data_IF_341836503356
#
_entry.id   IF_341836503356
#
_cell.length_a   1.000
_cell.length_b   1.000
_cell.length_c   1.000
_cell.angle_alpha   90.00
_cell.angle_beta   90.00
_cell.angle_gamma   90.00
#
_symmetry.space_group_name_H-M   'P 1'
#
loop_
_entity.id
_entity.type
_entity.pdbx_description
1 polymer ?
#
# COMPACT_ATOMS: atom_id res chain seq x y z
N UNK A 1 2.41 -16.91 -2.41
CA UNK A 1 3.60 -16.41 -3.59
C UNK A 1 3.94 -15.63 -3.25
N UNK A 2 3.37 -14.25 -2.36
CA UNK A 2 3.98 -12.73 -2.04
C UNK A 2 3.46 -12.59 -0.82
N UNK A 3 3.85 -13.94 0.68
CA UNK A 3 3.54 -13.54 1.71
C UNK A 3 4.89 -13.17 2.47
N UNK A 4 5.83 -13.58 1.94
CA UNK A 4 7.18 -12.53 2.96
C UNK A 4 6.93 -11.32 2.59
N UNK A 5 6.76 -10.59 1.26
CA UNK A 5 7.39 -9.27 1.12
C UNK A 5 5.80 -8.91 1.78
N UNK A 6 4.35 -9.68 1.94
CA UNK A 6 3.71 -8.75 2.59
C UNK A 6 3.65 -8.66 3.64
N UNK A 7 4.38 -9.55 4.75
CA UNK A 7 4.50 -9.41 5.82
C UNK A 7 6.02 -8.10 6.07
N UNK A 8 6.20 -8.31 5.36
CA UNK A 8 7.93 -6.98 5.19
C UNK A 8 6.53 -5.66 5.60
N UNK A 9 6.17 -6.04 4.32
CA UNK A 9 4.99 -4.36 4.36
C UNK A 9 3.90 -4.08 5.65
N UNK A 10 3.62 -5.58 6.15
CA UNK A 10 2.61 -5.33 7.54
C UNK A 10 3.11 -4.92 8.22
N UNK A 11 4.90 -5.34 8.50
CA UNK A 11 5.50 -4.91 9.78
C UNK A 11 5.92 -3.54 9.47
N UNK A 12 6.47 -2.86 8.89
CA UNK A 12 6.54 -1.53 8.02
C UNK A 12 5.36 -0.62 9.14
N UNK A 13 3.78 -1.09 8.87
CA UNK A 13 2.87 -0.26 9.09
C UNK A 13 2.67 -0.49 10.53
N UNK A 14 3.21 -1.22 11.04
CA UNK A 14 3.09 -1.33 12.46
C UNK A 14 4.35 -0.74 12.95
N UNK A 15 5.37 -0.68 12.56
CA UNK A 15 6.53 0.28 13.12
C UNK A 15 6.26 1.74 12.74
N UNK A 16 5.22 2.28 11.75
CA UNK A 16 5.18 3.40 11.47
C UNK A 16 6.29 4.04 10.48
N UNK A 17 6.61 3.18 9.75
CA UNK A 17 8.03 3.21 8.63
C UNK A 17 7.57 3.29 7.36
N UNK A 18 7.00 4.44 7.06
CA UNK A 18 6.02 4.37 5.80
C UNK A 18 5.59 5.58 5.40
N UNK A 19 5.87 6.18 4.31
CA UNK A 19 5.28 7.22 3.47
C UNK A 19 4.42 6.92 2.48
N UNK A 20 3.42 8.37 2.11
CA UNK A 20 3.02 8.56 1.25
C UNK A 20 3.42 9.13 -0.05
N UNK A 21 3.17 8.89 -1.19
CA UNK A 21 3.70 9.98 -2.02
C UNK A 21 2.44 10.60 -2.38
N UNK A 22 2.91 12.42 -2.78
CA UNK A 22 2.04 13.21 -3.22
C UNK A 22 0.74 12.76 -3.75
N UNK A 23 0.82 12.08 -4.94
CA UNK A 23 -0.32 11.00 -5.65
C UNK A 23 -1.39 10.76 -4.80
N UNK A 24 -0.68 9.48 -3.95
CA UNK A 24 -1.57 8.96 -2.92
C UNK A 24 -1.99 9.63 -1.94
N UNK A 25 -1.74 10.75 -1.62
CA UNK A 25 -2.30 11.95 -0.71
C UNK A 25 -3.46 12.53 -1.16
N UNK A 26 -3.13 12.73 -2.55
CA UNK A 26 -4.46 13.83 -3.35
C UNK A 26 -5.45 12.38 -3.53
N UNK A 27 -4.88 11.53 -3.61
CA UNK A 27 -6.18 10.26 -4.36
C UNK A 27 -7.09 10.08 -2.53
N UNK A 28 -5.95 10.17 -1.79
CA UNK A 28 -6.72 10.15 -0.13
C UNK A 28 -7.82 11.32 -0.15
N UNK A 29 -6.92 12.71 -0.27
CA UNK A 29 -7.93 13.28 0.00
C UNK A 29 -9.36 13.13 -1.41
N UNK A 30 -9.45 12.90 -2.23
CA UNK A 30 -10.56 13.08 -3.53
C UNK A 30 -11.47 11.91 -3.18
N UNK A 31 -11.01 10.68 -2.21
CA UNK A 31 -12.01 9.45 -1.91
C UNK A 31 -12.35 9.76 -0.33
N UNK A 32 -12.04 10.58 0.00
CA UNK A 32 -12.24 10.53 1.50
C UNK A 32 -11.31 9.22 2.44
N UNK A 33 -10.29 8.83 1.82
CA UNK A 33 -9.67 7.63 2.29
C UNK A 33 -9.10 8.14 3.55
N UNK A 34 -8.66 7.51 4.86
CA UNK A 34 -8.08 8.15 5.66
C UNK A 34 -6.72 7.12 5.92
N UNK A 35 -5.45 7.57 6.50
CA UNK A 35 -4.13 6.50 7.03
C UNK A 35 -4.65 5.32 7.63
N UNK A 36 -5.82 5.52 8.28
CA UNK A 36 -6.05 4.08 9.13
C UNK A 36 -6.59 2.91 8.16
N UNK A 37 -7.36 3.74 7.00
CA UNK A 37 -7.95 3.03 5.81
C UNK A 37 -7.01 2.27 4.88
N UNK A 38 -5.97 2.79 4.61
CA UNK A 38 -4.85 2.56 4.18
C UNK A 38 -4.05 1.28 5.07
N UNK A 39 -3.78 1.66 6.42
CA UNK A 39 -3.29 0.82 7.25
C UNK A 39 -3.79 -1.13 7.12
N UNK A 40 -5.35 -0.69 7.56
CA UNK A 40 -6.53 -1.87 7.51
C UNK A 40 -6.12 -2.85 6.38
N UNK A 41 -6.17 -1.82 5.31
CA UNK A 41 -6.00 -2.39 3.68
C UNK A 41 -4.71 -3.40 3.84
N UNK A 42 -3.47 -2.98 4.24
CA UNK A 42 -2.58 -3.91 4.30
C UNK A 42 -2.68 -4.78 5.10
N UNK A 43 -2.61 -4.59 6.46
CA UNK A 43 -2.88 -5.73 7.75
C UNK A 43 -3.98 -6.66 7.31
N UNK A 44 -5.19 -6.41 6.37
CA UNK A 44 -6.16 -7.32 6.01
C UNK A 44 -5.57 -8.20 4.49
N UNK A 45 -5.31 -7.44 4.12
CA UNK A 45 -5.35 -7.68 2.27
C UNK A 45 -4.73 -9.07 1.79
N UNK A 46 -4.44 -8.84 0.86
CA UNK A 46 -3.51 -10.02 -0.03
C UNK A 46 -3.08 -9.03 -1.26
N UNK A 47 -1.73 -9.33 -1.62
CA UNK A 47 -0.90 -9.42 -2.91
C UNK A 47 -1.99 -9.91 -4.25
N UNK A 48 -2.30 -9.24 -4.86
CA UNK A 48 -3.08 -9.78 -5.96
C UNK A 48 -2.16 -9.42 -7.47
N UNK A 49 -0.82 -8.66 -7.57
CA UNK A 49 -0.15 -8.47 -8.45
C UNK A 49 1.24 -8.05 -8.23
N UNK A 50 2.03 -7.99 -8.91
CA UNK A 50 3.04 -7.47 -9.50
C UNK A 50 3.64 -7.14 -9.98
N UNK A 51 4.01 -5.49 -10.13
CA UNK A 51 4.77 -5.03 -11.41
C UNK A 51 5.87 -4.46 -10.92
N UNK A 52 6.73 -4.13 -12.22
CA UNK A 52 8.06 -3.48 -12.32
C UNK A 52 7.83 -2.53 -12.73
N UNK A 53 8.28 -1.32 -11.95
CA UNK A 53 8.52 0.03 -12.14
C UNK A 53 9.30 0.47 -13.27
N UNK A 54 8.75 0.75 -14.61
CA UNK A 54 10.05 1.27 -15.60
C UNK A 54 10.58 2.46 -15.48
N UNK A 55 10.29 3.31 -14.71
CA UNK A 55 11.81 4.12 -14.03
C UNK A 55 12.70 3.90 -13.57
N UNK A 56 12.40 3.45 -11.83
CA UNK A 56 12.67 2.79 -11.22
C UNK A 56 13.73 1.27 -11.23
N UNK A 57 13.27 0.18 -12.40
CA UNK A 57 13.07 -0.68 -12.46
C UNK A 57 12.96 -1.81 -10.97
N UNK A 58 12.28 -0.81 -9.58
CA UNK A 58 11.90 -1.44 -8.45
C UNK A 58 10.22 -1.69 -8.73
N UNK A 59 10.53 -2.73 -8.18
CA UNK A 59 8.92 -3.70 -8.08
C UNK A 59 8.11 -3.44 -7.05
N UNK A 60 6.82 -3.09 -7.38
CA UNK A 60 6.02 -2.42 -7.37
C UNK A 60 4.42 -3.64 -6.76
N UNK A 61 4.10 -3.01 -5.94
CA UNK A 61 3.07 -4.52 -5.22
C UNK A 61 1.16 -4.23 -4.95
N UNK A 62 0.67 -4.38 -5.97
CA UNK A 62 -0.87 -4.21 -5.46
C UNK A 62 -1.54 -4.96 -4.72
N UNK A 63 -2.20 -4.36 -3.67
CA UNK A 63 -2.63 -5.61 -1.96
C UNK A 63 -4.28 -4.76 -1.86
N UNK A 64 -5.40 -5.87 -2.21
CA UNK A 64 -6.43 -5.76 -1.97
C UNK A 64 -7.04 -6.37 -0.72
N UNK A 65 -7.68 -5.18 0.33
CA UNK A 65 -7.86 -5.35 1.48
C UNK A 65 -9.03 -4.40 1.79
N UNK A 66 -8.89 -4.67 2.92
CA UNK A 66 -10.29 -3.98 3.54
C UNK A 66 -10.31 -2.35 4.55
N UNK A 67 -10.76 -1.66 3.91
CA UNK A 67 -10.87 -0.54 4.67
C UNK A 67 -11.54 -0.52 6.26
N UNK A 68 -11.45 0.58 7.43
CA UNK A 68 -12.25 0.64 8.37
C UNK A 68 -13.42 0.09 8.41
N UNK A 69 -14.24 0.56 7.97
CA UNK A 69 -15.76 0.16 7.60
C UNK A 69 -15.85 -0.88 6.96
N UNK A 70 -15.01 -1.82 6.24
CA UNK A 70 -15.30 -2.88 5.41
C UNK A 70 -15.58 -2.49 4.10
N UNK A 71 -15.42 -1.57 3.95
CA UNK A 71 -15.44 -1.59 2.08
C UNK A 71 -14.09 -1.79 1.77
N UNK A 72 -13.69 -2.46 0.31
CA UNK A 72 -12.90 -2.90 -0.08
C UNK A 72 -11.63 -1.92 -0.77
N UNK A 73 -10.34 -1.84 -0.37
CA UNK A 73 -9.47 -0.50 -0.91
C UNK A 73 -8.20 -1.15 -1.49
N UNK A 74 -7.67 -0.91 -2.60
CA UNK A 74 -6.45 -1.35 -3.13
C UNK A 74 -5.61 0.02 -3.27
N UNK A 75 -4.04 -0.75 -2.57
CA UNK A 75 -2.92 0.13 -2.42
C UNK A 75 -2.15 -0.43 -3.17
N UNK A 76 -1.39 0.31 -3.84
CA UNK A 76 -0.59 0.01 -4.63
C UNK A 76 1.16 0.64 -3.98
N UNK A 77 2.06 -0.35 -3.60
CA UNK A 77 3.17 0.35 -2.90
C UNK A 77 4.56 -0.69 -2.85
N UNK A 78 5.47 -0.41 -2.61
CA UNK A 78 6.88 -1.04 -2.62
C UNK A 78 7.30 -0.58 -1.06
N UNK A 79 8.40 -1.68 -1.31
CA UNK A 79 9.84 -1.21 -0.18
C UNK A 79 10.98 -0.34 -0.60
N UNK A 80 10.96 0.90 -0.44
CA UNK A 80 12.20 1.81 -0.81
C UNK A 80 13.67 1.02 -0.39
N UNK A 81 14.49 1.32 -1.34
CA UNK A 81 15.91 0.81 -1.01
C UNK A 81 16.19 1.06 0.62
N UNK A 82 16.16 2.26 0.65
CA UNK A 82 16.09 2.33 2.46
C UNK A 82 15.31 1.75 3.77
N UNK A 83 14.35 0.45 2.92
CA UNK A 83 13.73 0.08 3.66
C UNK A 83 12.83 0.65 4.10
N UNK A 84 12.15 1.47 4.20
CA UNK A 84 10.96 2.01 4.07
C UNK A 84 9.51 1.73 3.14
N UNK A 85 8.54 1.48 3.40
CA UNK A 85 7.16 1.55 2.73
C UNK A 85 6.72 2.28 2.03
N UNK A 86 6.59 2.66 0.91
CA UNK A 86 5.91 3.92 -0.07
C UNK A 86 5.26 3.68 -0.33
N UNK A 87 3.43 3.64 -0.27
CA UNK A 87 2.46 4.17 -0.85
C UNK A 87 2.14 4.80 -2.05
N UNK A 88 1.85 4.22 -3.44
CA UNK A 88 2.45 4.98 -4.61
C UNK A 88 0.71 5.53 -4.59
N UNK A 89 -0.41 4.58 -4.85
CA UNK A 89 -1.72 4.83 -5.38
C UNK A 89 -2.33 4.09 -4.37
N UNK A 90 -3.57 4.81 -4.33
CA UNK A 90 -4.79 4.52 -3.42
C UNK A 90 -5.82 4.55 -4.08
N UNK A 91 -7.33 3.81 -3.79
CA UNK A 91 -8.19 3.95 -4.46
C UNK A 91 -9.58 2.83 -3.92
N UNK A 92 -10.73 3.24 -3.90
CA UNK A 92 -11.57 2.14 -3.64
C UNK A 92 -12.35 1.73 -4.98
N UNK A 93 -11.88 0.49 -5.26
CA UNK A 93 -12.52 -0.18 -6.49
C UNK A 93 -13.95 -0.06 -7.03
#
# INVERSE_FOLDING_TARGET
>A
MFERILNRMREKIRQSQYVMTLHAEEEMNDEGITIYDIERGILTGEITERQKDSVTSEWKYRIKGEAVEGAEIEVVAKISPTGKLVVITVYIP
#
